data_IF_992331895077
#
_entry.id   IF_992331895077
#
_cell.length_a   1.000
_cell.length_b   1.000
_cell.length_c   1.000
_cell.angle_alpha   90.00
_cell.angle_beta   90.00
_cell.angle_gamma   90.00
#
_symmetry.space_group_name_H-M   'P 1'
#
loop_
_entity.id
_entity.type
_entity.pdbx_description
1 polymer ?
#
# COMPACT_ATOMS: atom_id res chain seq x y z
N UNK A 1 -4.68 -9.17 -22.98
CA UNK A 1 -3.38 -10.29 -22.86
C UNK A 1 -3.74 -10.32 -21.35
N UNK A 2 -3.99 -11.72 -20.96
CA UNK A 2 -4.20 -12.20 -19.55
C UNK A 2 -3.49 -12.07 -18.62
N UNK A 3 -4.01 -11.03 -17.82
CA UNK A 3 -2.59 -10.95 -16.55
C UNK A 3 -3.22 -11.89 -15.32
N UNK A 4 -2.16 -13.01 -14.81
CA UNK A 4 -2.91 -14.09 -13.52
C UNK A 4 -2.23 -13.08 -12.26
N UNK A 5 -2.91 -12.39 -11.81
CA UNK A 5 -2.70 -11.70 -10.43
C UNK A 5 -2.67 -12.69 -8.97
N UNK A 6 -1.55 -13.49 -8.82
CA UNK A 6 -1.54 -14.56 -7.75
C UNK A 6 -1.46 -13.31 -6.11
N UNK A 7 -2.43 -14.06 -5.19
CA UNK A 7 -1.90 -12.99 -4.16
C UNK A 7 -2.46 -13.59 -3.43
N UNK A 8 -2.14 -13.29 -1.96
CA UNK A 8 -2.65 -14.17 -0.26
C UNK A 8 -3.30 -13.00 0.48
N UNK A 9 -3.31 -11.57 -0.23
CA UNK A 9 -4.04 -10.54 0.65
C UNK A 9 -5.16 -10.44 -0.70
N UNK A 10 -6.35 -10.91 -0.44
CA UNK A 10 -7.43 -10.47 -0.83
C UNK A 10 -8.91 -9.94 0.83
N UNK A 11 -10.13 -10.10 -0.55
CA UNK A 11 -11.09 -9.44 0.87
C UNK A 11 -11.27 -11.17 1.22
N UNK A 12 -11.65 -10.94 2.84
CA UNK A 12 -12.36 -9.67 2.99
C UNK A 12 -11.03 -8.75 3.78
N UNK A 13 -9.99 -8.75 3.76
CA UNK A 13 -8.93 -8.06 4.24
C UNK A 13 -9.04 -6.57 3.35
N UNK A 14 -8.94 -5.34 4.42
CA UNK A 14 -9.16 -4.25 3.94
C UNK A 14 -7.31 -3.55 4.14
N UNK A 15 -6.91 -3.42 3.34
CA UNK A 15 -4.95 -3.20 3.61
C UNK A 15 -4.66 -2.59 2.42
N UNK A 16 -3.63 -1.90 2.16
CA UNK A 16 -3.51 -1.16 1.50
C UNK A 16 -2.82 -2.46 -0.24
N UNK A 17 -2.26 -3.33 -0.07
CA UNK A 17 -2.23 -4.33 -0.99
C UNK A 17 -3.43 -4.83 -1.89
N UNK A 18 -4.78 -5.16 -1.27
CA UNK A 18 -5.80 -4.97 -1.56
C UNK A 18 -6.18 -4.18 -2.63
N UNK A 19 -6.36 -2.47 -2.25
CA UNK A 19 -6.73 -1.39 -2.82
C UNK A 19 -5.79 -1.06 -3.72
N UNK A 20 -4.37 -1.60 -3.50
CA UNK A 20 -3.58 -1.25 -4.91
C UNK A 20 -4.13 -2.00 -6.51
N UNK A 21 -4.23 -3.44 -5.74
CA UNK A 21 -5.03 -4.54 -6.79
C UNK A 21 -5.51 -4.24 -7.38
N UNK A 22 -7.27 -3.79 -6.68
CA UNK A 22 -8.33 -3.22 -7.35
C UNK A 22 -7.66 -1.91 -8.65
N UNK A 23 -7.38 -1.34 -7.99
CA UNK A 23 -7.05 0.18 -8.58
C UNK A 23 -6.19 -0.61 -9.79
N UNK A 24 -5.59 -1.27 -9.74
CA UNK A 24 -4.83 -2.08 -10.92
C UNK A 24 -5.55 -2.71 -11.81
N UNK A 25 -6.35 -3.98 -11.33
CA UNK A 25 -7.46 -4.36 -12.14
C UNK A 25 -8.39 -3.53 -12.85
N UNK A 26 -9.11 -2.41 -12.40
CA UNK A 26 -9.92 -1.56 -12.84
C UNK A 26 -9.38 -0.63 -14.16
N UNK A 27 -7.90 -0.22 -14.27
CA UNK A 27 -6.95 0.35 -15.01
C UNK A 27 -6.33 -0.94 -15.97
N UNK A 28 -6.59 -2.04 -15.85
CA UNK A 28 -6.01 -3.09 -16.75
C UNK A 28 -6.41 -2.96 -18.09
N UNK A 29 -7.65 -2.80 -18.55
CA UNK A 29 -8.18 -2.87 -19.62
C UNK A 29 -7.96 -1.17 -20.54
N UNK A 30 -7.51 -0.88 -20.07
CA UNK A 30 -6.61 0.96 -21.09
C UNK A 30 -5.91 0.50 -21.05
N UNK A 31 -4.73 -0.80 -20.44
CA UNK A 31 -3.29 -1.01 -21.03
C UNK A 31 -3.67 -2.14 -21.91
N UNK A 32 -4.72 -2.95 -22.49
CA UNK A 32 -4.63 -4.06 -23.07
C UNK A 32 -4.37 -5.40 -22.15
N UNK A 33 -4.69 -5.59 -21.07
CA UNK A 33 -4.56 -6.67 -19.56
C UNK A 33 -6.40 -6.54 -19.68
N UNK A 34 -6.03 -7.77 -19.19
CA UNK A 34 -7.34 -8.55 -18.54
C UNK A 34 -7.38 -9.30 -17.06
N UNK A 35 -6.66 -8.62 -16.48
CA UNK A 35 -6.46 -9.32 -15.16
C UNK A 35 -7.24 -10.39 -14.74
N UNK A 36 -6.68 -11.17 -13.85
CA UNK A 36 -7.54 -12.55 -13.50
C UNK A 36 -6.88 -12.98 -12.05
N UNK A 37 -7.95 -12.78 -10.89
CA UNK A 37 -7.45 -13.03 -10.09
C UNK A 37 -6.67 -14.37 -9.48
N UNK A 38 -6.04 -15.22 -8.72
CA UNK A 38 -5.98 -16.00 -7.84
C UNK A 38 -5.71 -16.07 -6.74
N UNK A 39 -6.56 -16.12 -5.73
CA UNK A 39 -6.34 -16.08 -4.12
C UNK A 39 -7.21 -17.34 -3.32
N UNK A 40 -6.55 -17.01 -1.86
CA UNK A 40 -7.12 -17.97 -1.13
C UNK A 40 -8.50 -18.29 -1.31
N UNK A 41 -9.33 -17.88 -2.00
CA UNK A 41 -10.68 -18.30 -2.10
C UNK A 41 -10.37 -19.28 -3.07
N UNK A 42 -9.76 -19.60 -4.26
CA UNK A 42 -9.63 -20.53 -5.06
C UNK A 42 -8.93 -21.91 -4.36
N UNK A 43 -9.11 -22.28 -3.03
CA UNK A 43 -8.42 -23.44 -2.68
C UNK A 43 -8.93 -22.92 -0.76
N UNK A 44 -9.03 -24.63 -0.49
CA UNK A 44 -9.43 -25.20 0.84
C UNK A 44 -8.60 -23.62 1.69
N UNK A 45 -8.75 -23.56 2.85
CA UNK A 45 -8.43 -22.41 3.78
C UNK A 45 -8.52 -22.36 4.90
N UNK A 46 -7.92 -22.48 5.79
CA UNK A 46 -8.19 -21.53 6.91
C UNK A 46 -7.73 -20.53 7.68
N UNK A 47 -8.12 -19.44 8.59
CA UNK A 47 -7.85 -18.90 9.35
C UNK A 47 -7.08 -18.42 9.97
N UNK A 48 -6.01 -17.60 9.74
CA UNK A 48 -4.89 -17.66 10.90
C UNK A 48 -5.32 -16.92 12.19
N UNK A 49 -4.83 -17.43 13.28
CA UNK A 49 -5.28 -17.16 14.62
C UNK A 49 -4.67 -15.44 15.30
N UNK A 50 -5.93 -15.18 15.75
CA UNK A 50 -5.66 -13.57 15.82
C UNK A 50 -5.97 -12.57 15.11
N UNK A 51 -6.13 -13.17 13.62
CA UNK A 51 -6.73 -12.94 12.70
C UNK A 51 -7.56 -13.69 11.77
N UNK A 52 -8.53 -13.55 11.85
CA UNK A 52 -9.55 -14.42 10.93
C UNK A 52 -9.58 -13.95 9.78
N UNK A 53 -9.62 -12.70 9.49
CA UNK A 53 -9.61 -12.04 8.15
C UNK A 53 -8.66 -12.29 7.31
N UNK A 54 -7.20 -13.03 8.01
CA UNK A 54 -6.38 -13.48 6.84
C UNK A 54 -6.45 -14.86 6.89
N UNK A 55 -6.55 -15.61 5.56
CA UNK A 55 -6.85 -16.60 5.18
C UNK A 55 -5.48 -17.49 4.74
N UNK A 56 -5.20 -18.73 5.56
CA UNK A 56 -3.91 -19.45 4.76
C UNK A 56 -4.56 -20.39 4.04
N UNK A 57 -3.98 -20.57 2.17
CA UNK A 57 -4.79 -21.71 2.14
C UNK A 57 -3.79 -22.59 1.40
N UNK A 58 -4.48 -23.93 1.23
CA UNK A 58 -3.56 -24.89 0.78
C UNK A 58 -3.37 -24.85 -0.55
N UNK A 59 -2.50 -23.93 -1.23
CA UNK A 59 -2.34 -23.87 -2.25
C UNK A 59 -1.29 -25.12 -2.62
N UNK A 60 -1.08 -25.78 -3.85
CA UNK A 60 -0.18 -26.32 -4.18
C UNK A 60 0.03 -26.49 -5.88
N UNK A 61 1.20 -26.42 -6.30
CA UNK A 61 1.79 -26.54 -7.87
C UNK A 61 0.54 -27.09 -8.88
N UNK A 62 0.03 -28.49 -8.41
CA UNK A 62 -0.99 -29.22 -8.43
C UNK A 62 -2.05 -28.61 -9.37
N UNK A 63 -2.25 -27.73 -7.69
CA UNK A 63 -3.58 -26.97 -8.01
C UNK A 63 -3.25 -25.84 -8.83
N UNK A 64 -2.56 -24.79 -8.94
CA UNK A 64 -1.98 -23.97 -9.69
C UNK A 64 -2.30 -24.29 -11.15
N UNK A 65 -1.55 -25.72 -11.81
CA UNK A 65 -2.14 -26.37 -13.03
C UNK A 65 -3.34 -26.78 -13.30
N UNK A 66 -3.97 -26.91 -12.63
CA UNK A 66 -5.62 -27.37 -13.04
C UNK A 66 -6.45 -26.32 -13.20
N UNK A 67 -5.86 -24.95 -12.59
CA UNK A 67 -6.51 -23.71 -12.69
C UNK A 67 -6.24 -23.07 -14.00
N UNK A 68 -4.67 -23.01 -14.36
CA UNK A 68 -4.07 -22.50 -15.26
C UNK A 68 -4.18 -23.10 -16.77
N UNK A 69 -5.17 -24.14 -16.98
CA UNK A 69 -6.23 -24.72 -17.95
C UNK A 69 -7.13 -23.79 -18.40
N UNK A 70 -7.52 -23.52 -17.58
CA UNK A 70 -9.10 -23.11 -17.29
C UNK A 70 -8.20 -21.37 -17.79
N UNK A 71 -7.78 -20.66 -16.78
CA UNK A 71 -7.52 -19.29 -16.50
C UNK A 71 -6.88 -18.89 -18.08
N UNK A 72 -6.04 -19.26 -18.76
CA UNK A 72 -5.27 -19.73 -19.86
C UNK A 72 -3.94 -17.96 -19.85
N UNK A 73 -3.32 -17.98 -18.60
CA UNK A 73 -3.10 -16.44 -18.50
C UNK A 73 -1.60 -16.44 -19.84
N UNK A 74 -1.83 -15.32 -20.36
CA UNK A 74 -0.13 -14.94 -20.73
C UNK A 74 0.89 -14.26 -19.96
N UNK A 75 0.75 -13.66 -19.18
CA UNK A 75 1.45 -12.32 -18.04
C UNK A 75 1.28 -12.98 -16.47
N UNK A 76 2.27 -13.11 -15.96
CA UNK A 76 1.90 -13.73 -14.49
C UNK A 76 2.60 -12.47 -12.92
N UNK A 77 1.76 -12.30 -12.29
CA UNK A 77 1.86 -11.58 -11.33
C UNK A 77 2.26 -11.84 -9.67
N UNK A 78 2.88 -12.20 -9.03
CA UNK A 78 3.27 -12.51 -7.88
C UNK A 78 2.97 -11.93 -6.67
N UNK A 79 1.90 -10.75 -6.05
CA UNK A 79 1.77 -9.88 -5.64
C UNK A 79 2.35 -10.32 -4.05
N UNK A 80 1.92 -11.83 -3.59
CA UNK A 80 2.49 -11.61 -1.74
C UNK A 80 3.60 -12.95 -1.73
N UNK A 81 3.88 -13.36 -0.67
CA UNK A 81 5.01 -14.20 -0.66
C UNK A 81 4.12 -15.51 0.27
N UNK A 82 3.28 -15.59 0.25
CA UNK A 82 2.30 -16.68 0.43
C UNK A 82 2.51 -17.77 0.30
N UNK A 83 0.96 -18.93 0.94
CA UNK A 83 1.07 -19.57 0.19
C UNK A 83 0.63 -19.85 -1.14
N UNK A 84 -0.35 -19.17 -1.58
CA UNK A 84 -0.79 -18.85 -2.81
C UNK A 84 0.20 -18.82 -3.80
N UNK A 85 1.32 -17.36 -3.77
CA UNK A 85 2.12 -16.61 -4.18
C UNK A 85 3.14 -18.17 -4.23
N UNK A 86 3.63 -18.47 -3.39
CA UNK A 86 4.65 -19.78 -3.56
C UNK A 86 4.59 -21.02 -4.34
N UNK A 87 2.96 -21.14 -4.24
CA UNK A 87 2.30 -22.07 -5.20
C UNK A 87 2.71 -21.72 -6.37
N UNK A 88 2.11 -20.50 -6.69
CA UNK A 88 2.20 -20.17 -8.27
C UNK A 88 3.42 -20.01 -8.81
N UNK A 89 4.48 -19.10 -7.58
CA UNK A 89 6.48 -19.01 -8.22
C UNK A 89 6.13 -21.37 -8.55
N UNK A 90 6.57 -21.55 -7.62
CA UNK A 90 7.21 -22.91 -8.20
C UNK A 90 6.51 -23.67 -9.40
N UNK A 91 5.42 -23.22 -9.42
CA UNK A 91 4.93 -24.01 -10.98
C UNK A 91 5.43 -22.82 -11.91
N UNK A 92 5.50 -21.77 -12.31
CA UNK A 92 6.21 -21.05 -12.86
C UNK A 92 7.66 -21.16 -13.13
N UNK A 93 8.25 -21.48 -12.14
CA UNK A 93 9.92 -22.15 -12.24
C UNK A 93 9.63 -23.73 -13.08
N UNK A 94 9.07 -24.51 -12.89
CA UNK A 94 8.86 -25.80 -13.15
C UNK A 94 8.54 -26.07 -14.71
N UNK A 95 8.02 -24.67 -14.91
CA UNK A 95 7.06 -24.75 -16.44
C UNK A 95 8.01 -23.48 -17.48
N UNK A 96 9.22 -23.35 -16.99
CA UNK A 96 9.87 -22.23 -17.50
C UNK A 96 8.87 -20.44 -17.63
N UNK A 97 7.84 -20.45 -17.56
CA UNK A 97 7.34 -19.19 -17.00
C UNK A 97 7.87 -17.88 -16.75
N UNK A 98 7.98 -17.01 -17.15
CA UNK A 98 8.25 -15.58 -16.80
C UNK A 98 7.55 -14.89 -15.69
N UNK A 99 7.22 -14.78 -14.26
CA UNK A 99 6.61 -13.50 -13.73
C UNK A 99 7.36 -12.44 -13.16
N UNK A 100 6.71 -11.42 -12.27
CA UNK A 100 6.79 -10.49 -11.55
C UNK A 100 6.60 -10.91 -9.94
N UNK A 101 7.03 -10.03 -9.08
CA UNK A 101 6.55 -10.42 -8.03
C UNK A 101 6.59 -8.70 -7.14
N UNK A 102 5.85 -8.34 -6.11
CA UNK A 102 6.00 -7.02 -6.06
C UNK A 102 6.33 -7.10 -4.57
N UNK A 103 7.47 -6.26 -3.69
CA UNK A 103 7.22 -6.65 -2.40
C UNK A 103 6.86 -5.22 -1.85
N UNK A 104 5.50 -6.06 -0.65
CA UNK A 104 4.47 -4.93 0.04
C UNK A 104 5.04 -4.70 1.19
N UNK A 105 5.57 -5.45 2.10
CA UNK A 105 5.47 -5.36 3.63
C UNK A 105 7.14 -5.45 3.86
N UNK A 106 7.62 -5.22 5.13
CA UNK A 106 8.76 -5.11 5.88
C UNK A 106 8.40 -6.50 6.91
N UNK A 107 8.05 -7.64 5.94
CA UNK A 107 8.15 -8.85 6.68
C UNK A 107 9.08 -9.25 7.39
N UNK A 108 10.14 -9.12 7.51
CA UNK A 108 11.81 -9.11 8.17
C UNK A 108 11.44 -8.32 9.77
N UNK A 109 11.25 -7.17 9.13
CA UNK A 109 11.25 -6.46 10.56
C UNK A 109 9.70 -6.74 11.26
N UNK A 110 9.16 -7.50 10.76
CA UNK A 110 7.74 -7.59 11.33
C UNK A 110 7.88 -9.08 12.22
N UNK A 111 8.72 -9.68 11.42
CA UNK A 111 8.97 -11.47 11.99
C UNK A 111 10.09 -11.26 13.18
N UNK A 112 10.94 -10.61 13.37
CA UNK A 112 12.08 -10.04 14.40
C UNK A 112 11.25 -9.67 15.61
N UNK A 113 10.26 -8.19 15.36
CA UNK A 113 9.61 -7.97 16.45
C UNK A 113 8.62 -8.64 17.29
N UNK A 114 8.39 -9.79 16.70
CA UNK A 114 7.27 -11.08 17.03
C UNK A 114 8.17 -12.33 17.57
N UNK A 115 9.41 -12.73 17.06
CA UNK A 115 9.74 -13.40 17.21
C UNK A 115 10.89 -13.98 17.60
N UNK A 116 12.31 -14.20 18.48
CA UNK A 116 13.66 -14.29 17.89
C UNK A 116 14.22 -15.03 16.78
N UNK A 117 13.59 -14.71 15.27
CA UNK A 117 14.26 -14.74 14.03
C UNK A 117 15.10 -13.70 13.59
N UNK A 118 16.15 -13.70 13.36
CA UNK A 118 17.44 -13.23 12.75
C UNK A 118 16.65 -12.69 11.56
N UNK A 119 16.27 -11.50 11.50
CA UNK A 119 16.11 -10.57 10.03
C UNK A 119 17.08 -10.96 8.55
N UNK A 120 17.76 -11.48 9.11
CA UNK A 120 19.15 -11.80 7.79
C UNK A 120 18.45 -12.73 7.33
N UNK A 121 18.06 -13.88 8.01
CA UNK A 121 17.09 -15.42 7.67
C UNK A 121 16.00 -15.03 6.95
N UNK A 122 15.31 -14.25 7.31
CA UNK A 122 14.12 -13.66 6.60
C UNK A 122 14.68 -12.45 5.12
N UNK A 123 15.28 -12.18 5.14
CA UNK A 123 15.94 -11.59 3.81
C UNK A 123 16.57 -12.43 2.91
N UNK A 124 17.04 -13.43 3.27
CA UNK A 124 17.98 -14.66 2.71
C UNK A 124 17.12 -15.37 2.14
N UNK A 125 15.70 -15.84 2.43
CA UNK A 125 14.16 -15.93 1.94
C UNK A 125 13.66 -15.52 0.66
N UNK A 126 13.78 -14.04 1.53
CA UNK A 126 12.65 -12.92 0.30
C UNK A 126 13.46 -13.00 -1.13
N UNK A 127 14.96 -13.00 -0.66
CA UNK A 127 16.10 -12.54 -1.59
C UNK A 127 15.77 -13.89 -2.80
N UNK A 128 15.48 -15.03 -2.14
CA UNK A 128 15.74 -16.46 -3.01
C UNK A 128 13.91 -16.35 -3.96
N UNK A 129 13.17 -15.57 -2.66
CA UNK A 129 11.65 -15.85 -3.69
C UNK A 129 12.21 -14.84 -4.49
N UNK A 130 12.23 -13.73 -4.34
CA UNK A 130 12.09 -12.31 -5.27
C UNK A 130 12.97 -12.40 -6.76
N UNK A 131 14.21 -13.02 -6.18
CA UNK A 131 15.17 -13.18 -6.98
C UNK A 131 15.24 -14.39 -8.27
N UNK A 132 14.44 -14.77 -8.44
CA UNK A 132 14.05 -15.61 -9.11
C UNK A 132 12.58 -15.50 -10.67
N UNK A 133 11.90 -13.94 -9.78
CA UNK A 133 11.54 -13.48 -10.61
C UNK A 133 11.91 -12.38 -12.14
N UNK A 134 11.62 -12.27 -13.08
CA UNK A 134 11.63 -11.36 -14.01
C UNK A 134 12.34 -10.05 -13.95
N UNK A 135 11.48 -9.58 -12.49
CA UNK A 135 11.25 -8.05 -12.16
C UNK A 135 10.52 -8.39 -10.60
N UNK A 136 11.22 -7.37 -9.65
CA UNK A 136 10.36 -7.81 -8.46
C UNK A 136 9.70 -6.21 -7.85
N UNK A 137 8.32 -5.72 -8.15
CA UNK A 137 8.63 -4.36 -7.85
C UNK A 137 8.26 -3.64 -6.55
N UNK A 138 8.95 -2.53 -6.40
CA UNK A 138 9.10 -2.26 -5.15
C UNK A 138 8.60 -0.50 -5.05
N UNK A 139 7.70 0.32 -4.11
CA UNK A 139 6.67 1.55 -3.92
C UNK A 139 7.92 2.46 -3.80
N UNK A 140 8.97 2.56 -3.69
CA UNK A 140 9.74 4.16 -2.92
C UNK A 140 11.21 3.93 -3.78
N UNK A 141 12.07 5.00 -3.45
CA UNK A 141 13.40 5.44 -3.55
C UNK A 141 14.38 4.46 -2.93
N UNK A 142 13.92 4.71 -1.57
CA UNK A 142 14.65 4.12 -0.29
C UNK A 142 14.04 3.13 0.04
N UNK A 143 13.22 2.35 -0.58
CA UNK A 143 12.97 0.79 0.32
C UNK A 143 13.90 -0.41 -1.18
N UNK A 144 13.87 0.86 -2.44
CA UNK A 144 14.74 0.28 -3.90
C UNK A 144 16.03 0.36 -3.11
N UNK A 145 16.85 1.29 -2.61
CA UNK A 145 18.30 1.57 -2.17
C UNK A 145 18.15 0.35 -1.17
N UNK A 146 17.66 0.21 -0.02
CA UNK A 146 17.96 -0.74 1.01
C UNK A 146 17.79 -2.08 0.53
N UNK A 147 17.08 -2.67 -0.58
CA UNK A 147 16.91 -3.95 -0.73
C UNK A 147 17.84 -4.25 -1.96
N UNK A 148 18.62 -3.43 -2.66
CA UNK A 148 19.74 -3.02 -3.62
C UNK A 148 20.53 -3.09 -2.57
N UNK A 149 20.96 -2.90 -1.29
CA UNK A 149 21.85 -2.95 -0.58
C UNK A 149 21.94 -4.33 0.09
N UNK A 150 20.97 -5.10 0.08
CA UNK A 150 20.76 -6.09 0.69
C UNK A 150 20.75 -7.53 -0.44
N UNK A 151 21.18 -7.07 -1.72
CA UNK A 151 21.93 -8.19 -3.07
C UNK A 151 20.33 -8.54 -3.54
N UNK A 152 19.39 -7.56 -3.43
CA UNK A 152 18.27 -8.09 -4.48
C UNK A 152 18.51 -7.14 -5.98
N UNK A 153 18.24 -7.61 -7.27
CA UNK A 153 19.23 -7.14 -8.56
C UNK A 153 18.07 -6.69 -9.24
N UNK A 154 16.74 -7.62 -9.24
CA UNK A 154 15.96 -7.24 -10.05
C UNK A 154 14.66 -6.14 -9.89
N UNK A 155 14.98 -5.42 -9.14
CA UNK A 155 14.09 -4.02 -8.70
C UNK A 155 13.46 -3.27 -9.87
N UNK A 156 12.27 -3.01 -9.86
CA UNK A 156 11.44 -2.53 -10.66
C UNK A 156 10.52 -1.02 -9.99
N UNK A 157 10.34 -0.03 -10.14
CA UNK A 157 9.46 1.02 -9.27
C UNK A 157 8.06 1.18 -10.00
N UNK A 158 7.19 0.93 -8.27
CA UNK A 158 5.63 1.06 -8.79
C UNK A 158 5.48 1.53 -7.71
N UNK A 159 5.14 2.62 -7.60
CA UNK A 159 4.33 3.83 -7.07
C UNK A 159 3.32 3.54 -6.49
N UNK A 160 2.65 3.99 -5.48
CA UNK A 160 1.14 4.13 -5.19
C UNK A 160 0.47 5.13 -6.04
N UNK A 161 -1.00 5.40 -5.88
CA UNK A 161 -1.71 5.97 -6.51
C UNK A 161 -3.25 7.12 -5.16
N UNK A 162 -3.66 8.19 -5.07
CA UNK A 162 -4.22 8.44 -4.49
C UNK A 162 -5.71 8.68 -4.80
N UNK A 163 -7.27 8.36 -4.75
CA UNK A 163 -8.20 8.94 -5.54
C UNK A 163 -8.53 10.39 -4.95
N UNK A 164 -7.82 11.43 -5.97
CA UNK A 164 -7.69 12.95 -5.47
C UNK A 164 -9.63 13.37 -5.37
N UNK A 165 -10.40 12.31 -6.11
CA UNK A 165 -12.09 12.90 -6.40
C UNK A 165 -12.44 12.79 -4.80
N UNK A 166 -12.03 11.17 -4.41
CA UNK A 166 -13.13 11.02 -2.98
C UNK A 166 -11.94 11.42 -1.84
N UNK A 167 -10.76 11.90 -1.70
CA UNK A 167 -10.23 12.70 -0.96
C UNK A 167 -9.68 13.52 -1.44
N UNK A 168 -10.33 14.80 -0.79
CA UNK A 168 -10.22 16.18 -1.16
C UNK A 168 -10.64 17.20 0.12
N UNK A 169 -10.03 18.27 0.48
CA UNK A 169 -10.14 19.25 0.63
C UNK A 169 -11.84 19.60 1.39
N UNK A 170 -12.51 20.03 2.07
CA UNK A 170 -14.12 20.05 2.09
C UNK A 170 -14.18 21.56 1.66
N UNK A 171 -14.88 21.76 -0.02
CA UNK A 171 -14.75 23.35 0.04
C UNK A 171 -16.05 23.78 0.98
N UNK A 172 -16.02 24.55 1.29
CA UNK A 172 -17.03 25.73 2.13
C UNK A 172 -17.46 25.14 3.51
N UNK A 173 -18.70 25.99 4.61
CA UNK A 173 -18.99 25.47 5.29
C UNK A 173 -19.97 24.12 5.29
N UNK A 174 -19.05 23.10 5.33
CA UNK A 174 -19.72 21.59 5.21
C UNK A 174 -19.88 21.12 6.75
N UNK A 175 -21.15 20.78 7.39
CA UNK A 175 -21.08 20.11 8.36
C UNK A 175 -20.03 19.32 8.86
N UNK A 176 -19.73 19.28 10.64
CA UNK A 176 -18.43 19.11 10.87
C UNK A 176 -18.99 17.36 11.14
N UNK A 177 -18.48 15.79 10.52
CA UNK A 177 -18.59 15.01 10.64
C UNK A 177 -19.26 14.67 12.15
N UNK A 178 -20.35 14.03 12.66
CA UNK A 178 -20.88 13.88 13.22
C UNK A 178 -20.04 13.17 14.62
N UNK A 179 -19.38 12.45 14.31
CA UNK A 179 -18.17 11.51 15.01
C UNK A 179 -17.36 12.12 15.81
N UNK A 180 -17.16 13.96 15.12
CA UNK A 180 -15.90 14.86 15.65
C UNK A 180 -16.72 16.22 16.12
N UNK A 181 -18.18 16.57 16.54
CA UNK A 181 -18.63 17.31 16.92
C UNK A 181 -18.79 17.69 18.27
N UNK A 182 -18.28 18.54 18.11
CA UNK A 182 -17.81 19.75 20.16
C UNK A 182 -16.74 18.56 20.52
N UNK A 183 -15.79 17.86 19.78
CA UNK A 183 -14.43 17.80 20.17
C UNK A 183 -13.43 18.71 19.94
N UNK A 184 -12.89 19.08 21.13
CA UNK A 184 -11.62 20.07 21.50
C UNK A 184 -10.00 20.11 20.43
N UNK A 185 -10.31 21.68 19.81
CA UNK A 185 -9.46 21.43 18.27
C UNK A 185 -7.66 22.01 18.73
N UNK A 186 -7.02 21.69 18.19
CA UNK A 186 -6.94 20.82 16.98
C UNK A 186 -6.99 19.35 17.26
N UNK A 187 -7.66 18.60 16.17
CA UNK A 187 -7.99 17.13 15.90
C UNK A 187 -6.75 16.64 15.19
N UNK A 188 -6.27 15.73 15.84
CA UNK A 188 -4.71 14.83 15.77
C UNK A 188 -5.51 13.22 15.25
N UNK A 189 -5.49 13.30 13.73
CA UNK A 189 -5.68 12.06 13.17
C UNK A 189 -4.71 10.77 13.09
N UNK A 190 -5.04 9.98 13.13
CA UNK A 190 -4.62 8.88 12.89
C UNK A 190 -5.38 7.36 12.32
N UNK A 191 -4.73 6.59 11.16
CA UNK A 191 -5.86 5.94 10.12
C UNK A 191 -5.10 4.69 9.99
N UNK A 192 -5.51 3.57 10.07
CA UNK A 192 -4.71 2.38 10.48
C UNK A 192 -5.48 1.11 11.30
N UNK A 193 -4.71 0.16 10.37
CA UNK A 193 -5.12 -1.62 11.66
C UNK A 193 -4.61 -1.21 12.65
N UNK A 194 -5.24 -1.55 13.91
CA UNK A 194 -4.94 -1.24 15.64
C UNK A 194 -4.05 -2.62 15.82
N UNK A 195 -3.06 -2.21 15.39
CA UNK A 195 -2.10 -3.78 15.57
C UNK A 195 -0.49 -3.42 15.79
N UNK A 196 0.39 -4.06 16.41
CA UNK A 196 1.75 -3.55 17.24
C UNK A 196 2.56 -3.20 15.96
N UNK A 197 2.49 -3.21 14.66
CA UNK A 197 3.38 -2.39 14.03
C UNK A 197 2.65 -1.41 13.58
N UNK A 198 1.77 -0.94 13.76
CA UNK A 198 1.77 0.55 13.91
C UNK A 198 1.90 1.37 14.44
N UNK A 199 2.48 1.51 15.52
CA UNK A 199 2.99 1.58 16.80
C UNK A 199 1.90 3.00 17.32
N UNK A 200 0.88 2.74 17.10
CA UNK A 200 -0.22 3.20 17.74
C UNK A 200 0.29 4.13 19.36
N UNK A 201 1.13 3.47 19.86
CA UNK A 201 1.72 3.51 21.57
C UNK A 201 2.21 5.07 21.77
N UNK A 202 3.03 5.08 20.30
CA UNK A 202 3.50 6.48 20.46
C UNK A 202 2.96 7.60 20.18
N UNK A 203 1.74 7.23 19.05
CA UNK A 203 0.89 8.90 19.03
C UNK A 203 -0.50 8.93 20.43
N UNK A 204 -0.64 7.60 21.04
CA UNK A 204 -1.55 7.85 21.99
C UNK A 204 -0.65 8.61 23.45
N UNK A 205 0.65 8.14 23.78
CA UNK A 205 1.28 8.70 24.87
C UNK A 205 1.80 10.49 24.13
N UNK A 206 1.43 10.87 23.22
CA UNK A 206 2.10 12.31 22.72
C UNK A 206 1.03 13.24 24.04
N UNK A 207 1.50 14.22 24.45
CA UNK A 207 1.24 15.25 25.16
C UNK A 207 0.57 16.36 23.89
N UNK A 208 -0.78 16.46 23.60
CA UNK A 208 -0.92 17.32 22.43
C UNK A 208 -2.18 18.09 22.90
N UNK A 209 -2.36 19.36 22.59
CA UNK A 209 -3.61 20.37 22.84
C UNK A 209 -4.76 19.78 21.79
N UNK A 210 -5.75 19.33 22.33
CA UNK A 210 -6.65 18.87 21.44
C UNK A 210 -7.20 18.15 21.53
N UNK A 211 -7.81 17.05 20.29
CA UNK A 211 -8.48 15.69 20.45
C UNK A 211 -7.63 14.82 19.35
N UNK A 212 -7.18 13.39 20.15
CA UNK A 212 -6.58 12.74 19.44
C UNK A 212 -7.83 11.67 18.93
N UNK A 213 -7.80 11.69 17.88
CA UNK A 213 -8.55 10.57 17.08
C UNK A 213 -7.86 9.69 16.57
N UNK A 214 -8.83 7.99 16.29
CA UNK A 214 -8.21 6.69 15.73
C UNK A 214 -9.20 6.26 14.98
N UNK A 215 -9.09 6.17 13.58
CA UNK A 215 -9.66 5.86 12.95
C UNK A 215 -9.13 3.91 12.35
N UNK A 216 -10.12 3.11 12.49
CA UNK A 216 -9.56 1.93 12.14
C UNK A 216 -9.85 0.47 13.05
N UNK A 217 -9.53 -0.55 13.35
CA UNK A 217 -9.86 -1.91 13.90
C UNK A 217 -8.60 -2.76 14.08
N UNK A 218 -8.81 -3.54 15.28
CA UNK A 218 -7.68 -4.76 15.35
C UNK A 218 -7.53 -5.47 16.57
N UNK A 219 -6.79 -6.34 16.47
CA UNK A 219 -6.12 -6.74 17.74
C UNK A 219 -6.07 -6.28 19.30
N UNK A 220 -5.41 -5.22 19.07
CA UNK A 220 -4.70 -4.03 20.00
C UNK A 220 -5.70 -2.73 20.36
N UNK A 221 -6.78 -2.98 20.03
CA UNK A 221 -7.95 -2.31 20.31
C UNK A 221 -8.30 -1.50 21.49
N UNK A 222 -8.52 -2.38 22.68
CA UNK A 222 -8.74 -2.71 23.85
C UNK A 222 -7.53 -2.19 24.76
N UNK A 223 -6.46 -2.45 24.20
CA UNK A 223 -5.17 -2.02 24.91
C UNK A 223 -4.60 -0.82 24.69
N UNK A 224 -4.71 -0.49 23.24
CA UNK A 224 -4.57 1.03 23.09
C UNK A 224 -5.47 2.18 23.38
N UNK A 225 -6.96 1.56 23.34
CA UNK A 225 -7.87 2.58 24.26
C UNK A 225 -7.49 3.14 26.04
N UNK A 226 -6.65 1.79 26.80
CA UNK A 226 -6.41 2.12 28.00
C UNK A 226 -5.22 3.28 27.99
N UNK A 227 -4.50 3.16 27.03
CA UNK A 227 -3.12 4.02 27.06
C UNK A 227 -3.89 5.39 26.75
N UNK A 228 -4.97 5.65 26.47
CA UNK A 228 -5.62 7.09 26.21
C UNK A 228 -6.73 7.45 26.52
N UNK A 229 -7.56 7.56 27.62
CA UNK A 229 -8.78 6.83 27.64
C UNK A 229 -9.76 8.44 26.90
N UNK A 230 -8.94 9.72 26.62
CA UNK A 230 -9.71 10.82 26.26
C UNK A 230 -9.36 10.75 24.70
N UNK A 231 -8.57 9.59 23.83
CA UNK A 231 -8.41 9.82 22.54
C UNK A 231 -9.96 8.90 22.00
N UNK A 232 -10.04 9.56 20.51
CA UNK A 232 -11.49 8.92 20.16
C UNK A 232 -11.73 7.92 19.10
N UNK A 233 -12.28 6.75 19.22
CA UNK A 233 -11.59 5.18 18.49
C UNK A 233 -12.99 5.37 18.20
N UNK A 234 -12.88 5.71 16.38
CA UNK A 234 -14.11 5.32 15.68
C UNK A 234 -14.26 4.19 14.84
N UNK A 235 -13.91 3.38 15.32
CA UNK A 235 -13.55 1.87 14.14
C UNK A 235 -13.30 1.71 12.43
N UNK A 236 -13.55 1.36 11.91
CA UNK A 236 -13.10 1.06 10.54
C UNK A 236 -13.80 2.21 9.98
N UNK A 237 -13.93 2.76 9.22
CA UNK A 237 -14.42 3.83 7.92
C UNK A 237 -13.73 3.93 6.50
N UNK A 238 -14.31 3.69 6.05
CA UNK A 238 -14.21 3.47 4.32
C UNK A 238 -14.73 4.79 3.75
N UNK A 239 -14.21 4.74 2.16
CA UNK A 239 -15.01 5.94 1.59
C UNK A 239 -15.46 7.31 1.56
N UNK A 240 -16.31 7.92 1.19
CA UNK A 240 -16.40 9.18 1.48
C UNK A 240 -16.50 9.43 2.94
N UNK A 241 -17.32 8.61 4.15
CA UNK A 241 -16.79 8.63 5.72
C UNK A 241 -15.45 8.59 5.61
N UNK A 242 -14.52 7.77 5.95
CA UNK A 242 -13.13 8.22 5.52
C UNK A 242 -12.18 9.61 5.50
N UNK A 243 -12.72 9.98 3.91
CA UNK A 243 -12.95 11.16 3.23
C UNK A 243 -12.88 12.65 4.09
N UNK A 244 -14.01 12.02 4.87
CA UNK A 244 -14.97 13.12 5.84
C UNK A 244 -13.65 13.64 6.54
N UNK A 245 -13.48 12.68 7.41
CA UNK A 245 -12.64 12.62 8.68
C UNK A 245 -11.53 12.81 8.66
N UNK A 246 -10.76 12.82 7.20
CA UNK A 246 -9.36 13.30 7.10
C UNK A 246 -9.82 14.58 7.08
N UNK A 247 -10.50 15.21 5.84
CA UNK A 247 -10.83 16.69 5.72
C UNK A 247 -10.97 17.40 6.60
N UNK A 248 -11.56 17.01 7.89
CA UNK A 248 -11.75 17.67 9.48
C UNK A 248 -10.44 17.56 10.29
N UNK A 249 -9.79 16.85 9.93
CA UNK A 249 -8.10 16.81 10.69
C UNK A 249 -7.52 17.86 10.40
N UNK A 250 -7.00 17.97 11.73
CA UNK A 250 -5.81 19.30 11.45
C UNK A 250 -4.15 18.83 11.05
N UNK A 251 -4.09 17.75 11.62
CA UNK A 251 -2.94 17.01 11.31
C UNK A 251 -3.23 15.42 11.30
N UNK A 252 -2.24 14.77 10.53
CA UNK A 252 -2.43 13.80 10.55
C UNK A 252 -1.35 12.85 10.91
N UNK A 253 -0.78 12.12 11.87
CA UNK A 253 -0.13 11.67 12.76
C UNK A 253 0.08 9.90 12.50
N UNK A 254 1.39 9.83 12.11
CA UNK A 254 1.69 8.55 10.98
C UNK A 254 2.96 8.18 12.16
N UNK A 255 2.15 7.43 13.15
CA UNK A 255 3.22 6.87 14.09
C UNK A 255 3.95 5.26 13.55
N UNK A 256 4.25 4.50 12.10
CA UNK A 256 4.46 3.75 12.14
C UNK A 256 6.31 3.43 11.72
N UNK A 257 6.98 2.59 11.94
CA UNK A 257 8.24 2.87 11.72
C UNK A 257 8.46 1.83 10.74
N UNK A 258 7.83 0.84 10.40
CA UNK A 258 8.15 -0.36 9.40
C UNK A 258 6.94 -0.40 7.97
N UNK A 259 6.01 1.21 7.52
CA UNK A 259 5.56 0.53 6.37
C UNK A 259 6.61 1.12 5.16
N UNK A 260 6.49 0.40 4.36
CA UNK A 260 7.10 0.60 2.84
C UNK A 260 6.41 1.88 2.19
N UNK A 261 4.79 2.13 2.14
CA UNK A 261 4.38 3.57 1.38
C UNK A 261 3.85 4.27 2.50
N UNK A 262 2.47 3.71 2.73
CA UNK A 262 1.84 4.55 3.57
C UNK A 262 0.89 5.05 3.04
N UNK A 263 -0.45 4.37 2.13
CA UNK A 263 -1.20 5.05 1.31
C UNK A 263 -1.83 6.13 2.02
N UNK A 264 -2.12 5.79 3.21
CA UNK A 264 -2.84 6.82 4.10
C UNK A 264 -2.24 8.47 4.56
N UNK A 265 -1.05 8.48 4.38
CA UNK A 265 0.18 10.01 3.66
C UNK A 265 -0.87 10.30 2.64
N UNK A 266 -0.93 9.74 1.78
CA UNK A 266 -1.42 10.27 0.64
C UNK A 266 -2.89 10.79 0.40
N UNK A 267 -3.71 9.81 1.36
CA UNK A 267 -5.26 10.10 1.54
C UNK A 267 -5.20 11.60 2.34
N UNK A 268 -4.59 11.32 3.65
CA UNK A 268 -4.28 13.03 4.17
C UNK A 268 -4.07 14.00 3.67
N UNK A 269 -2.82 13.83 2.63
CA UNK A 269 -1.97 15.20 1.66
C UNK A 269 -3.14 15.33 0.89
N UNK A 270 -4.07 14.21 0.28
CA UNK A 270 -5.49 14.77 -0.69
C UNK A 270 -6.19 15.64 -0.09
N UNK A 271 -6.55 15.75 1.54
CA UNK A 271 -7.18 16.25 2.15
C UNK A 271 -6.52 17.92 2.76
N UNK A 272 -5.97 17.77 1.99
CA UNK A 272 -4.90 18.72 2.46
C UNK A 272 -4.42 18.70 3.39
N UNK A 273 -4.39 17.79 4.75
CA UNK A 273 -3.84 17.83 5.98
C UNK A 273 -2.84 16.90 6.07
N UNK A 274 -1.89 18.24 6.66
CA UNK A 274 -0.18 18.13 7.14
C UNK A 274 -0.09 16.61 7.50
N UNK A 275 1.24 16.30 7.34
CA UNK A 275 1.28 14.70 7.83
C UNK A 275 2.62 15.10 9.18
N UNK A 276 2.66 14.53 10.19
CA UNK A 276 3.41 14.08 10.84
C UNK A 276 3.98 12.76 11.37
N UNK A 277 5.24 12.81 10.99
CA UNK A 277 5.72 11.19 11.25
C UNK A 277 7.38 11.20 11.80
N UNK A 278 7.83 9.82 11.73
CA UNK A 278 9.05 9.75 12.26
C UNK A 278 9.88 9.47 10.50
N UNK A 279 10.87 9.90 10.57
CA UNK A 279 11.79 10.02 9.28
C UNK A 279 11.79 8.28 8.55
N UNK A 280 11.66 7.46 8.56
CA UNK A 280 11.49 6.48 8.22
C UNK A 280 11.18 6.23 7.18
N UNK A 281 11.55 4.89 6.09
CA UNK A 281 11.11 4.58 4.74
C UNK A 281 9.33 4.54 4.71
N UNK A 282 8.87 5.06 3.08
CA UNK A 282 7.73 5.66 3.33
C UNK A 282 7.72 6.92 3.45
N UNK A 283 7.75 7.80 4.49
CA UNK A 283 7.54 9.52 5.31
C UNK A 283 8.40 10.11 4.42
N UNK A 284 9.54 9.18 4.58
CA UNK A 284 11.10 9.93 3.53
C UNK A 284 10.32 9.84 2.43
N UNK A 285 9.99 9.26 2.13
CA UNK A 285 9.56 9.17 0.55
C UNK A 285 8.46 10.16 -0.39
N UNK A 286 7.35 10.01 0.87
CA UNK A 286 6.55 10.50 0.01
C UNK A 286 6.05 12.11 0.88
N UNK A 287 6.75 12.06 2.26
CA UNK A 287 7.31 13.27 2.54
C UNK A 287 8.16 14.17 2.44
N UNK A 288 9.22 13.68 2.73
CA UNK A 288 10.68 14.57 2.60
C UNK A 288 10.94 15.78 2.43
N UNK A 289 11.13 16.18 1.55
CA UNK A 289 11.55 18.04 2.05
C UNK A 289 10.47 18.33 0.57
N UNK A 290 9.36 18.02 0.87
CA UNK A 290 8.54 18.37 0.22
C UNK A 290 8.01 19.70 1.27
N UNK A 291 7.66 19.42 2.21
CA UNK A 291 7.03 20.68 3.33
C UNK A 291 5.73 20.30 3.43
N UNK A 292 5.28 19.10 2.92
CA UNK A 292 4.04 18.67 3.11
C UNK A 292 3.30 18.08 4.76
N UNK A 293 4.72 18.22 5.10
CA UNK A 293 4.66 17.16 6.67
C UNK A 293 6.08 17.62 7.09
N UNK A 294 6.06 17.40 8.40
CA UNK A 294 7.06 17.34 9.27
C UNK A 294 7.78 15.73 9.57
N UNK A 295 8.81 15.24 9.32
CA UNK A 295 9.64 14.10 9.96
C UNK A 295 10.68 14.15 11.19
N UNK A 296 10.26 14.19 12.07
CA UNK A 296 11.04 14.03 12.92
C UNK A 296 11.34 12.61 13.95
N UNK A 297 11.98 12.34 15.00
CA UNK A 297 12.40 11.45 15.85
C UNK A 297 11.51 11.79 17.19
N UNK A 298 11.37 13.28 17.33
CA UNK A 298 10.22 13.49 18.24
C UNK A 298 9.17 13.77 17.51
N UNK A 299 8.17 12.95 17.59
CA UNK A 299 6.58 12.98 16.99
C UNK A 299 5.95 13.95 17.47
N UNK A 300 6.25 14.33 18.70
CA UNK A 300 4.89 15.36 19.58
C UNK A 300 5.51 16.79 19.08
N UNK A 301 7.18 16.88 18.28
CA UNK A 301 7.51 18.13 18.07
C UNK A 301 7.28 17.75 16.22
N UNK A 302 7.01 17.26 15.92
CA UNK A 302 6.32 16.68 14.34
C UNK A 302 4.91 16.91 14.26
N UNK A 303 3.97 16.45 15.20
CA UNK A 303 2.85 16.98 15.40
C UNK A 303 2.42 18.27 15.86
N UNK A 304 2.82 18.91 16.72
CA UNK A 304 2.97 20.47 16.92
C UNK A 304 3.69 21.31 15.86
N UNK A 305 4.29 21.07 15.17
CA UNK A 305 5.51 22.08 13.83
C UNK A 305 4.31 21.45 12.60
N UNK A 306 3.55 21.03 12.50
CA UNK A 306 2.45 20.13 11.29
C UNK A 306 1.22 21.06 11.09
N UNK A 307 1.14 21.57 12.31
CA UNK A 307 0.07 22.71 12.40
C UNK A 307 0.02 23.80 11.66
N UNK A 308 1.06 24.46 11.14
CA UNK A 308 1.86 25.79 10.61
C UNK A 308 1.84 25.63 8.76
N UNK A 309 1.66 24.47 8.77
CA UNK A 309 1.52 23.81 7.24
C UNK A 309 0.50 24.02 6.74
N UNK A 310 0.35 25.33 5.48
CA UNK A 310 -0.52 25.48 4.33
C UNK A 310 -1.16 23.97 4.10
N UNK A 311 -2.45 23.91 3.89
CA UNK A 311 -3.41 22.53 3.41
C UNK A 311 -3.33 22.83 1.90
N UNK A 312 -2.97 23.45 1.19
CA UNK A 312 -2.62 23.88 -0.31
C UNK A 312 -1.40 22.94 -0.72
N UNK A 313 -0.22 23.49 -0.02
CA UNK A 313 1.11 22.40 -0.21
C UNK A 313 0.82 21.38 0.36
N UNK A 314 0.21 20.47 0.92
CA UNK A 314 -0.13 19.30 1.15
C UNK A 314 -1.36 18.80 -0.29
N UNK A 315 -2.21 19.47 -0.55
CA UNK A 315 -3.16 18.97 -1.70
C UNK A 315 -2.04 19.08 -2.53
N UNK A 316 -1.20 20.11 -3.32
CA UNK A 316 -0.17 19.91 -4.32
C UNK A 316 0.93 18.78 -4.34
N UNK A 317 0.82 18.38 -3.29
CA UNK A 317 1.87 17.23 -3.20
C UNK A 317 1.36 15.86 -3.73
N UNK A 318 0.18 15.58 -3.06
CA UNK A 318 -1.10 14.42 -3.35
C UNK A 318 -1.27 14.21 -5.07
N UNK A 319 -1.62 15.26 -5.44
CA UNK A 319 -2.04 15.17 -6.53
C UNK A 319 -0.58 15.01 -7.48
N UNK A 320 0.76 14.88 -7.70
CA UNK A 320 1.92 14.09 -8.25
C UNK A 320 1.05 12.77 -8.28
N UNK A 321 0.50 11.89 -7.32
CA UNK A 321 0.38 10.62 -6.89
C UNK A 321 -0.55 10.30 -7.42
N UNK A 322 -1.21 9.88 -8.72
CA UNK A 322 -2.54 9.27 -9.58
C UNK A 322 -2.10 7.58 -9.64
N UNK A 323 -3.26 7.52 -9.64
CA UNK A 323 -3.56 5.56 -9.81
C UNK A 323 -3.06 5.41 -11.21
N UNK A 324 -3.67 6.16 -12.46
CA UNK A 324 -3.00 6.25 -13.57
C UNK A 324 -1.62 6.44 -14.19
N UNK A 325 -0.74 6.99 -13.44
CA UNK A 325 0.52 6.87 -13.17
C UNK A 325 1.33 5.70 -12.70
N UNK A 326 0.43 5.07 -11.74
CA UNK A 326 0.89 4.00 -10.94
C UNK A 326 0.53 2.82 -11.72
N UNK A 327 -0.69 2.45 -12.47
CA UNK A 327 -1.03 1.75 -13.48
C UNK A 327 -0.19 1.45 -14.40
N UNK A 328 0.06 2.82 -14.84
CA UNK A 328 1.32 2.44 -16.28
C UNK A 328 2.31 2.16 -15.84
N UNK A 329 3.00 2.41 -14.76
CA UNK A 329 4.36 1.68 -14.01
C UNK A 329 4.08 0.34 -14.16
N UNK A 330 3.23 -0.20 -13.45
CA UNK A 330 2.62 -1.24 -12.78
C UNK A 330 2.17 -2.31 -14.69
N UNK A 331 2.11 -2.19 -15.13
CA UNK A 331 1.38 -2.40 -16.68
C UNK A 331 2.62 -2.41 -17.80
N UNK A 332 3.64 -1.30 -17.20
CA UNK A 332 5.02 -1.01 -18.27
C UNK A 332 6.16 -2.43 -17.54
N UNK A 333 6.30 -2.46 -16.45
CA UNK A 333 6.86 -3.34 -15.68
C UNK A 333 6.34 -5.08 -16.05
N UNK A 334 5.54 -5.50 -15.83
CA UNK A 334 4.90 -6.37 -16.37
C UNK A 334 5.31 -6.87 -18.14
N UNK A 335 4.78 -5.78 -18.74
CA UNK A 335 5.16 -6.08 -20.37
C UNK A 335 6.96 -6.16 -20.60
N UNK A 336 7.80 -5.19 -19.88
CA UNK A 336 9.06 -5.38 -19.64
C UNK A 336 9.77 -6.93 -19.32
N UNK A 337 9.29 -7.57 -18.20
CA UNK A 337 9.52 -8.67 -17.57
C UNK A 337 8.82 -9.31 -18.16
N UNK A 338 8.27 -9.89 -18.96
CA UNK A 338 7.62 -10.93 -20.24
C UNK A 338 8.38 -10.67 -21.67
N UNK A 339 9.44 -9.95 -21.57
CA UNK A 339 9.78 -9.57 -23.03
C UNK A 339 8.74 -8.83 -23.76
N UNK A 340 7.81 -8.06 -23.91
CA UNK A 340 7.09 -7.52 -25.06
C UNK A 340 7.49 -5.98 -24.38
N UNK A 341 6.97 -5.18 -25.48
CA UNK A 341 7.02 -3.61 -25.71
C UNK A 341 6.45 -2.74 -24.15
N UNK A 342 7.02 -1.66 -23.55
CA UNK A 342 6.31 -0.77 -22.82
C UNK A 342 5.29 -0.87 -23.47
N UNK A 343 3.73 -0.64 -22.27
CA UNK A 343 2.65 -0.47 -22.86
C UNK A 343 2.53 1.01 -23.73
N UNK A 344 3.32 2.36 -23.15
CA UNK A 344 3.20 3.35 -23.62
C UNK A 344 4.04 3.51 -25.01
N UNK A 345 4.99 2.49 -25.44
CA UNK A 345 5.80 2.35 -26.70
C UNK A 345 4.78 1.94 -27.92
N UNK A 346 3.55 1.31 -27.52
CA UNK A 346 2.51 0.00 -28.21
C UNK A 346 1.54 1.99 -29.07
N UNK A 347 0.95 2.65 -28.26
CA UNK A 347 0.54 4.00 -28.46
C UNK A 347 1.02 4.74 -29.72
N UNK A 348 2.69 5.03 -29.08
CA UNK A 348 3.35 5.76 -30.53
C UNK A 348 3.44 5.14 -31.84
N UNK A 349 3.67 3.53 -31.74
CA UNK A 349 3.75 3.05 -33.14
C UNK A 349 2.11 3.12 -33.80
N UNK A 350 1.24 3.03 -33.48
CA UNK A 350 -0.49 3.10 -33.63
C UNK A 350 -0.40 4.31 -34.44
N UNK A 351 0.03 5.57 -33.44
CA UNK A 351 -0.22 6.91 -34.04
C UNK A 351 1.04 6.87 -35.18
N UNK A 352 2.19 6.83 -35.10
CA UNK A 352 3.09 6.79 -36.40
C UNK A 352 2.57 5.84 -37.24
N UNK A 353 2.06 4.55 -37.33
CA UNK A 353 1.15 4.06 -38.82
C UNK A 353 -0.33 4.92 -39.04
N UNK A 354 -0.63 5.15 -38.27
CA UNK A 354 -1.89 5.65 -38.77
C UNK A 354 -1.81 6.86 -39.46
N UNK A 355 -0.58 7.44 -38.95
CA UNK A 355 -0.27 9.06 -39.72
C UNK A 355 0.75 8.29 -41.16
N UNK A 356 1.07 7.26 -41.32
CA UNK A 356 1.54 7.06 -42.69
C UNK A 356 0.43 6.15 -43.66
N UNK A 357 -0.63 5.52 -43.19
CA UNK A 357 -1.90 5.40 -43.68
C UNK A 357 -2.59 6.92 -44.76
N UNK A 358 -2.45 7.86 -43.72
CA UNK A 358 -3.15 9.26 -44.20
C UNK A 358 -2.58 9.99 -45.05
N UNK A 359 -1.36 9.52 -45.48
CA UNK A 359 -0.12 10.61 -46.09
C UNK A 359 0.00 9.66 -47.56
#
# INVERSE_FOLDING_TARGET
>A
MRLLIATDAWHPQVNGVVRSLENMAAAGPTFGFEPIFLTHRDFASLPLPGYPEIRLAYATPRHVARLWDDLRPTHVHISTEGTVGYATRRYCLAHGRPFTTSYHTRFPEYLSARAPVPEAWSYAWLRRFHGASNGTMVSTLSLERDLGARGFTNLMRWTRGVDTDLFRPTPGKVPEPADLAGLARPLFLSVGRLAVEKNLDAFLRLELPGTKVVVGDGPDRARLAAIDPGARFLGTRTGAELAALYAAADVFVFPSLTDTFGIVLLEALACGVPVAAFPVTGPLDVIGATGAGVLDGDLQAAALAALSIPRERCRAEALRYTWAESARQFYDNIAVAHGTAPVWARGSVQATQAAIELG
#
